data_IF_708417864415
#
_entry.id   IF_708417864415
#
_cell.length_a   1.000
_cell.length_b   1.000
_cell.length_c   1.000
_cell.angle_alpha   90.00
_cell.angle_beta   90.00
_cell.angle_gamma   90.00
#
_symmetry.space_group_name_H-M   'P 1'
#
loop_
_entity.id
_entity.type
_entity.pdbx_description
1 polymer ?
#
# COMPACT_ATOMS: atom_id res chain seq x y z
N UNK A 1 79.30 -58.43 1.74
CA UNK A 1 78.36 -59.58 2.41
C UNK A 1 77.34 -58.90 3.36
N UNK A 2 76.03 -58.21 3.87
CA UNK A 2 75.18 -58.54 3.29
C UNK A 2 74.25 -57.27 4.00
N UNK A 3 73.69 -56.43 3.13
CA UNK A 3 72.09 -55.91 3.47
C UNK A 3 71.51 -55.97 4.55
N UNK A 4 70.47 -55.50 5.04
CA UNK A 4 69.52 -55.62 5.43
C UNK A 4 68.30 -54.32 5.93
N UNK A 5 67.71 -53.94 4.76
CA UNK A 5 67.20 -52.56 5.64
C UNK A 5 65.53 -53.22 5.68
N UNK A 6 64.80 -52.54 6.75
CA UNK A 6 63.38 -52.51 7.12
C UNK A 6 63.60 -51.49 7.82
N UNK A 7 62.40 -50.08 7.07
CA UNK A 7 61.20 -49.89 6.88
C UNK A 7 60.40 -50.82 7.72
N UNK A 8 59.41 -49.92 8.17
CA UNK A 8 58.27 -48.92 8.11
C UNK A 8 56.97 -49.83 8.47
N UNK A 9 56.38 -49.59 9.18
CA UNK A 9 54.60 -49.43 9.39
C UNK A 9 54.53 -49.70 10.50
N UNK A 10 53.42 -48.91 10.73
CA UNK A 10 52.67 -48.77 12.38
C UNK A 10 51.80 -48.00 12.87
N UNK A 11 51.34 -46.51 11.69
CA UNK A 11 49.93 -45.93 12.07
C UNK A 11 48.82 -46.28 11.25
N UNK A 12 48.09 -47.34 11.51
CA UNK A 12 46.46 -47.40 10.44
C UNK A 12 45.72 -47.77 11.52
N UNK A 13 44.66 -46.71 11.91
CA UNK A 13 43.38 -47.10 12.89
C UNK A 13 42.65 -46.16 13.29
N UNK A 14 42.87 -44.81 12.85
CA UNK A 14 41.80 -44.05 13.94
C UNK A 14 41.44 -43.12 12.73
N UNK A 15 41.16 -43.08 11.09
CA UNK A 15 41.16 -42.06 10.36
C UNK A 15 39.47 -42.63 9.64
N UNK A 16 39.25 -44.12 9.89
CA UNK A 16 38.27 -44.34 9.33
C UNK A 16 36.41 -44.30 9.85
N UNK A 17 36.64 -43.30 10.76
CA UNK A 17 35.60 -43.30 11.38
C UNK A 17 34.72 -42.19 11.28
N UNK A 18 35.72 -40.86 11.22
CA UNK A 18 35.32 -39.07 10.87
C UNK A 18 34.65 -39.18 9.64
N UNK A 19 34.68 -39.90 8.49
CA UNK A 19 34.38 -39.43 7.36
C UNK A 19 32.55 -40.06 6.81
N UNK A 20 32.52 -41.08 7.70
CA UNK A 20 30.94 -41.90 8.21
C UNK A 20 30.16 -40.50 8.42
N UNK A 21 30.13 -39.67 9.88
CA UNK A 21 29.77 -39.57 10.56
C UNK A 21 29.39 -37.69 10.08
N UNK A 22 30.16 -37.65 9.17
CA UNK A 22 30.76 -35.99 8.33
C UNK A 22 29.27 -36.33 7.24
N UNK A 23 29.46 -37.23 6.16
CA UNK A 23 28.08 -37.62 5.25
C UNK A 23 27.03 -37.51 5.73
N UNK A 24 26.36 -38.10 6.81
CA UNK A 24 25.40 -38.22 7.70
C UNK A 24 24.59 -36.93 7.84
N UNK A 25 25.63 -36.09 8.76
CA UNK A 25 25.19 -34.42 9.38
C UNK A 25 25.02 -33.71 8.03
N UNK A 26 26.19 -33.78 6.88
CA UNK A 26 25.34 -33.10 5.03
C UNK A 26 24.32 -33.23 4.82
N UNK A 27 24.02 -34.42 4.83
CA UNK A 27 22.41 -34.86 4.18
C UNK A 27 21.40 -34.65 5.39
N UNK A 28 21.67 -34.43 6.73
CA UNK A 28 20.58 -33.90 7.59
C UNK A 28 20.79 -32.18 7.49
N UNK A 29 21.77 -31.30 7.59
CA UNK A 29 22.14 -29.78 6.74
C UNK A 29 20.91 -29.72 5.47
N UNK A 30 21.67 -30.60 3.94
CA UNK A 30 20.88 -30.59 3.50
C UNK A 30 19.24 -30.50 3.33
N UNK A 31 18.97 -31.93 4.26
CA UNK A 31 17.43 -31.58 4.43
C UNK A 31 16.96 -30.13 5.35
N UNK A 32 17.37 -29.94 6.05
CA UNK A 32 17.04 -28.78 6.34
C UNK A 32 17.08 -27.81 6.03
N UNK A 33 17.90 -27.41 5.10
CA UNK A 33 17.79 -26.38 4.32
C UNK A 33 16.87 -26.30 3.10
N UNK A 34 16.41 -27.81 2.77
CA UNK A 34 15.70 -28.25 1.62
C UNK A 34 14.18 -27.66 2.64
N UNK A 35 14.46 -27.91 3.67
CA UNK A 35 12.90 -27.62 4.38
C UNK A 35 12.51 -26.14 4.44
N UNK A 36 13.29 -25.42 4.90
CA UNK A 36 13.67 -24.20 5.31
C UNK A 36 13.24 -23.33 3.97
N UNK A 37 14.15 -23.78 2.80
CA UNK A 37 14.00 -23.30 0.88
C UNK A 37 12.30 -23.13 0.91
N UNK A 38 11.86 -24.39 1.01
CA UNK A 38 10.41 -24.85 0.99
C UNK A 38 9.56 -23.81 1.79
N UNK A 39 9.77 -23.76 3.24
CA UNK A 39 8.72 -22.85 3.96
C UNK A 39 8.93 -21.39 3.55
N UNK A 40 10.34 -20.98 2.97
CA UNK A 40 10.27 -19.41 2.90
C UNK A 40 9.94 -19.27 1.69
N UNK A 41 9.57 -20.55 0.56
CA UNK A 41 9.47 -20.36 -1.39
C UNK A 41 7.94 -20.13 -1.01
N UNK A 42 7.11 -20.90 -0.06
CA UNK A 42 5.88 -20.95 0.09
C UNK A 42 5.24 -19.39 0.71
N UNK A 43 5.94 -19.18 1.88
CA UNK A 43 5.38 -17.78 2.35
C UNK A 43 5.83 -16.85 1.70
N UNK A 44 6.95 -17.07 0.92
CA UNK A 44 6.78 -15.72 -0.55
C UNK A 44 5.64 -15.81 -1.47
N UNK A 45 5.30 -17.17 -1.70
CA UNK A 45 3.90 -17.31 -2.38
C UNK A 45 2.92 -16.59 -1.81
N UNK A 46 2.30 -16.86 -0.72
CA UNK A 46 1.35 -16.78 0.29
C UNK A 46 1.37 -15.03 0.22
N UNK A 47 2.46 -14.78 0.31
CA UNK A 47 2.30 -13.10 0.57
C UNK A 47 2.31 -12.62 -0.44
N UNK A 48 2.98 -13.21 -1.78
CA UNK A 48 2.83 -12.42 -3.03
C UNK A 48 1.54 -12.14 -3.85
N UNK A 49 0.65 -13.55 -3.89
CA UNK A 49 -0.34 -14.00 -4.03
C UNK A 49 -1.28 -12.63 -4.18
N UNK A 50 -1.90 -12.73 -3.26
CA UNK A 50 -2.96 -11.13 -3.15
C UNK A 50 -2.66 -9.73 -4.22
N UNK A 51 -1.41 -9.72 -3.92
CA UNK A 51 -0.91 -8.39 -4.88
C UNK A 51 -1.22 -8.91 -6.23
N UNK A 52 -0.88 -9.75 -6.76
CA UNK A 52 -1.39 -10.30 -7.97
C UNK A 52 -2.99 -10.66 -8.64
N UNK A 53 -3.04 -10.45 -7.46
CA UNK A 53 -5.22 -10.84 -7.99
C UNK A 53 -5.37 -9.25 -7.69
N UNK A 54 -5.17 -8.60 -6.84
CA UNK A 54 -5.13 -7.15 -6.37
C UNK A 54 -5.17 -6.15 -8.01
N UNK A 55 -3.87 -6.55 -8.47
CA UNK A 55 -2.78 -5.79 -10.23
C UNK A 55 -3.96 -6.40 -11.03
N UNK A 56 -5.08 -7.27 -10.96
CA UNK A 56 -6.22 -7.42 -12.34
C UNK A 56 -6.97 -6.56 -12.13
N UNK A 57 -7.47 -6.38 -10.42
CA UNK A 57 -9.06 -5.12 -10.42
C UNK A 57 -8.43 -3.72 -11.06
N UNK A 58 -7.55 -3.17 -10.75
CA UNK A 58 -6.57 -1.74 -10.82
C UNK A 58 -6.78 -1.84 -12.29
N UNK A 59 -6.31 -2.78 -13.22
CA UNK A 59 -6.88 -2.70 -14.52
C UNK A 59 -7.93 -2.55 -15.20
N UNK A 60 -8.74 -2.92 -14.31
CA UNK A 60 -10.00 -3.19 -14.83
C UNK A 60 -10.91 -1.79 -13.73
N UNK A 61 -10.60 -1.14 -13.17
CA UNK A 61 -11.47 0.61 -12.87
C UNK A 61 -11.75 0.95 -14.07
N UNK A 62 -12.24 1.23 -14.76
CA UNK A 62 -13.08 2.43 -15.55
C UNK A 62 -13.37 3.44 -14.28
N UNK A 63 -12.35 4.41 -14.27
CA UNK A 63 -12.82 5.50 -13.18
C UNK A 63 -14.36 6.32 -14.36
N UNK A 64 -15.05 5.66 -13.74
CA UNK A 64 -16.76 5.51 -14.18
C UNK A 64 -16.98 6.93 -13.23
N UNK A 65 -16.29 7.85 -13.63
CA UNK A 65 -16.55 9.33 -12.71
C UNK A 65 -18.60 9.42 -13.00
N UNK A 66 -19.10 9.27 -12.44
CA UNK A 66 -20.70 9.29 -12.45
C UNK A 66 -20.80 10.99 -13.14
N UNK A 67 -21.68 11.23 -14.04
CA UNK A 67 -21.73 12.36 -14.50
C UNK A 67 -22.88 13.04 -13.82
N UNK A 68 -21.74 14.63 -13.60
CA UNK A 68 -22.20 15.50 -12.78
C UNK A 68 -23.45 16.63 -13.37
N UNK A 69 -24.51 16.00 -12.71
CA UNK A 69 -25.91 16.98 -13.24
C UNK A 69 -25.71 17.94 -12.63
N UNK A 70 -25.57 19.05 -13.65
CA UNK A 70 -25.83 20.82 -12.61
C UNK A 70 -27.04 21.10 -12.88
N UNK A 71 -27.36 21.53 -12.02
CA UNK A 71 -28.77 22.71 -12.37
C UNK A 71 -28.43 24.03 -13.05
N UNK A 72 -29.54 24.82 -13.92
CA UNK A 72 -29.09 26.04 -14.52
C UNK A 72 -28.52 27.23 -13.71
N UNK A 73 -27.53 27.25 -13.75
CA UNK A 73 -26.35 28.49 -13.08
C UNK A 73 -27.40 29.60 -12.91
N UNK A 74 -27.53 30.10 -11.73
CA UNK A 74 -28.45 31.82 -10.80
C UNK A 74 -27.31 32.73 -11.58
N UNK A 75 -27.81 33.63 -12.51
CA UNK A 75 -27.21 35.02 -12.80
C UNK A 75 -28.07 36.26 -12.05
N UNK A 76 -27.23 36.87 -11.70
CA UNK A 76 -27.48 38.10 -10.70
C UNK A 76 -27.26 39.32 -11.82
N UNK A 77 -27.70 40.34 -11.79
CA UNK A 77 -27.83 41.84 -12.82
C UNK A 77 -27.82 42.96 -12.23
N UNK A 78 -27.42 44.25 -12.72
CA UNK A 78 -27.94 45.67 -11.60
C UNK A 78 -29.34 45.63 -12.03
N UNK A 79 -29.68 46.24 -11.58
CA UNK A 79 -31.12 46.59 -11.42
C UNK A 79 -31.79 45.62 -11.68
N UNK A 80 -32.14 44.57 -11.37
CA UNK A 80 -32.61 43.44 -10.59
C UNK A 80 -33.42 43.34 -9.69
N UNK A 81 -34.81 43.65 -9.52
CA UNK A 81 -35.61 43.34 -8.31
C UNK A 81 -35.34 42.32 -7.01
N UNK A 82 -34.59 42.50 -6.66
CA UNK A 82 -34.30 40.70 -5.89
C UNK A 82 -34.05 41.72 -4.48
N UNK A 83 -35.12 41.24 -3.55
CA UNK A 83 -34.91 41.57 -1.94
C UNK A 83 -33.63 41.13 -1.52
N UNK A 84 -32.82 41.11 -0.63
CA UNK A 84 -31.77 40.46 0.48
C UNK A 84 -31.65 39.73 0.43
N UNK A 85 -33.31 39.71 1.62
CA UNK A 85 -33.81 38.48 2.11
C UNK A 85 -33.68 36.80 1.23
N UNK A 86 -34.29 37.17 0.27
CA UNK A 86 -34.66 36.34 -0.98
C UNK A 86 -32.95 35.75 -2.12
N UNK A 87 -32.39 37.14 -2.03
CA UNK A 87 -30.97 36.56 -2.39
C UNK A 87 -30.06 35.61 -1.49
N UNK A 88 -30.51 35.46 0.26
CA UNK A 88 -29.75 35.04 1.14
C UNK A 88 -30.25 33.33 1.11
N UNK A 89 -31.91 33.87 0.81
CA UNK A 89 -32.59 32.28 0.92
C UNK A 89 -31.81 31.36 -0.48
N UNK A 90 -31.42 32.03 -1.23
CA UNK A 90 -31.15 31.54 -3.04
C UNK A 90 -29.77 30.59 -2.82
N UNK A 91 -28.91 31.60 -2.00
CA UNK A 91 -27.62 31.38 -1.64
C UNK A 91 -27.46 29.79 -1.06
N UNK A 92 -28.10 30.17 0.17
CA UNK A 92 -28.60 28.35 1.19
C UNK A 92 -28.98 27.36 0.04
N UNK A 93 -29.95 27.97 -0.62
CA UNK A 93 -30.50 26.34 -1.61
C UNK A 93 -29.39 26.73 -2.57
N UNK A 94 -28.21 26.81 -2.62
CA UNK A 94 -27.21 26.80 -3.45
C UNK A 94 -25.71 26.39 -2.68
N UNK A 95 -26.14 25.67 -1.76
CA UNK A 95 -24.89 24.87 -0.64
C UNK A 95 -24.04 26.35 -0.25
N UNK A 96 -24.39 27.88 -0.24
CA UNK A 96 -23.45 28.82 0.25
C UNK A 96 -23.72 28.58 1.51
N UNK A 97 -22.88 29.29 2.40
CA UNK A 97 -23.06 29.34 3.67
C UNK A 97 -22.65 30.61 4.38
N UNK A 98 -23.47 30.82 5.52
CA UNK A 98 -22.89 32.83 5.98
C UNK A 98 -21.50 32.33 6.71
N UNK A 99 -20.62 33.41 6.83
CA UNK A 99 -19.19 33.30 7.13
C UNK A 99 -18.81 33.45 7.76
N UNK A 100 -18.22 32.69 9.03
CA UNK A 100 -17.58 32.75 10.11
C UNK A 100 -16.74 33.77 10.17
N UNK A 101 -16.27 34.24 11.79
CA UNK A 101 -14.99 34.97 11.94
C UNK A 101 -13.71 34.84 11.59
N UNK A 102 -13.61 34.25 10.64
CA UNK A 102 -12.44 34.17 9.64
C UNK A 102 -12.53 34.87 8.33
N UNK A 103 -13.18 35.63 8.38
CA UNK A 103 -14.08 36.32 7.01
C UNK A 103 -14.68 35.30 5.38
N UNK A 104 -14.18 35.96 4.83
CA UNK A 104 -15.17 35.23 3.11
C UNK A 104 -14.45 34.45 3.21
N UNK A 105 -14.65 32.96 2.55
CA UNK A 105 -13.81 31.84 1.98
C UNK A 105 -14.81 31.06 1.34
N UNK A 106 -14.10 30.48 -0.16
CA UNK A 106 -15.06 29.94 -1.14
C UNK A 106 -16.17 29.68 -0.34
N UNK A 107 -17.66 29.57 -1.21
CA UNK A 107 -18.97 28.97 -0.46
C UNK A 107 -19.41 29.49 0.59
N UNK A 108 -18.61 30.19 0.71
CA UNK A 108 -19.42 31.86 2.02
C UNK A 108 -19.91 33.20 1.60
N UNK A 109 -21.01 33.63 2.22
CA UNK A 109 -21.52 34.54 2.08
C UNK A 109 -21.34 35.63 3.52
N UNK A 110 -21.70 37.18 3.45
CA UNK A 110 -22.12 37.67 4.61
C UNK A 110 -23.00 38.70 3.91
N UNK A 111 -24.16 38.43 4.96
CA UNK A 111 -25.39 39.61 4.69
C UNK A 111 -25.48 40.21 6.03
N UNK A 112 -25.17 41.63 5.29
CA UNK A 112 -25.21 42.66 6.46
C UNK A 112 -26.62 43.07 6.54
N UNK A 113 -26.92 43.25 8.02
CA UNK A 113 -28.56 44.14 8.13
C UNK A 113 -28.45 45.26 7.88
N UNK A 114 -29.39 45.72 7.26
CA UNK A 114 -29.62 47.07 6.50
C UNK A 114 -29.87 48.01 7.10
N UNK A 115 -29.20 48.44 8.11
CA UNK A 115 -30.01 49.75 9.07
C UNK A 115 -30.56 50.76 8.17
N UNK A 116 -31.70 50.66 8.84
CA UNK A 116 -33.13 51.78 8.44
C UNK A 116 -32.50 53.01 8.22
N UNK A 117 -32.81 53.01 7.44
CA UNK A 117 -32.97 55.14 6.69
C UNK A 117 -34.36 54.97 6.28
#
# INVERSE_FOLDING_TARGET
MTSKRRSGSGRHGLLGTATRAMKRRDWLLAKIFGGVGLVLAAALVWSLWPYWRLSEEFRTLPEVQPSRLYGRPFRLAPGQGLAPAALVERLERLAYRPAGERGLTPGTFHAEPRAGR
#
